data_IF_235775092587
#
_entry.id   IF_235775092587
#
_cell.length_a   1.000
_cell.length_b   1.000
_cell.length_c   1.000
_cell.angle_alpha   90.00
_cell.angle_beta   90.00
_cell.angle_gamma   90.00
#
_symmetry.space_group_name_H-M   'P 1'
#
loop_
_entity.id
_entity.type
_entity.pdbx_description
1 polymer ?
#
# COMPACT_ATOMS: atom_id res chain seq x y z
N UNK A 1 2.19 27.67 7.19
CA UNK A 1 2.97 26.41 7.27
C UNK A 1 3.46 25.03 6.47
N UNK A 2 5.24 25.49 6.52
CA UNK A 2 5.93 24.18 5.30
C UNK A 2 5.69 22.74 5.56
N UNK A 3 5.17 22.31 4.46
CA UNK A 3 4.80 20.84 4.22
C UNK A 3 5.92 20.20 4.55
N UNK A 4 6.44 18.76 5.87
CA UNK A 4 7.20 18.12 5.93
C UNK A 4 7.35 17.53 4.95
N UNK A 5 9.31 17.22 4.55
CA UNK A 5 9.67 16.99 3.49
C UNK A 5 9.07 15.31 3.26
N UNK A 6 9.10 14.63 4.26
CA UNK A 6 8.95 13.04 4.57
C UNK A 6 7.18 13.23 5.50
N UNK A 7 6.67 13.23 4.38
CA UNK A 7 5.27 12.77 5.00
C UNK A 7 4.42 11.61 3.97
N UNK A 8 3.81 10.43 4.56
CA UNK A 8 2.64 9.74 3.92
C UNK A 8 1.37 10.61 3.86
N UNK A 9 0.50 10.60 2.76
CA UNK A 9 -0.89 11.22 2.14
C UNK A 9 -1.07 9.95 2.23
N UNK A 10 -2.51 9.85 2.73
CA UNK A 10 -3.35 8.43 3.38
C UNK A 10 -4.68 9.00 3.50
N UNK A 11 -5.81 8.54 3.18
CA UNK A 11 -6.95 8.48 3.36
C UNK A 11 -7.14 8.14 4.92
N UNK A 12 -7.56 8.50 5.83
CA UNK A 12 -8.14 8.02 6.79
C UNK A 12 -9.35 8.15 8.01
N UNK A 13 -9.95 7.32 8.76
CA UNK A 13 -10.59 7.93 9.92
C UNK A 13 -10.01 7.71 10.87
N UNK A 14 -11.08 7.36 12.01
CA UNK A 14 -10.18 7.95 13.41
C UNK A 14 -10.27 6.56 13.99
N UNK A 15 -10.87 5.13 12.60
CA UNK A 15 -10.56 3.76 12.83
C UNK A 15 -10.09 3.17 11.80
N UNK A 16 -9.94 3.94 10.64
CA UNK A 16 -9.42 2.96 9.44
C UNK A 16 -8.33 4.04 8.80
N UNK A 17 -7.41 3.15 8.19
CA UNK A 17 -6.44 3.70 7.17
C UNK A 17 -6.50 3.09 5.91
N UNK A 18 -6.87 3.94 4.71
CA UNK A 18 -6.94 3.55 3.34
C UNK A 18 -5.66 3.01 2.78
N UNK A 19 -5.06 2.14 2.27
CA UNK A 19 -3.72 1.76 2.13
C UNK A 19 -4.18 1.15 0.25
N UNK A 20 -2.97 2.20 -0.19
CA UNK A 20 -3.34 1.91 -2.34
C UNK A 20 -2.57 0.80 -2.29
N UNK A 21 -3.22 -0.40 -2.52
CA UNK A 21 -1.82 -1.47 -2.89
C UNK A 21 -1.55 -1.73 -4.41
N UNK A 22 -0.38 -1.45 -4.08
CA UNK A 22 0.66 -1.98 -5.54
C UNK A 22 -0.24 -3.61 -5.61
N UNK A 23 -0.49 -4.53 -5.55
CA UNK A 23 -0.35 -5.46 -5.32
C UNK A 23 -1.86 -5.52 -6.30
N UNK A 24 -2.10 -7.03 -6.56
CA UNK A 24 -3.60 -7.45 -7.15
C UNK A 24 -4.38 -7.74 -5.86
N UNK A 25 -5.50 -8.40 -5.66
CA UNK A 25 -6.16 -8.72 -4.44
C UNK A 25 -5.79 -9.77 -4.06
N UNK A 26 -5.53 -10.82 -4.90
CA UNK A 26 -4.99 -12.08 -4.46
C UNK A 26 -4.14 -11.89 -3.48
N UNK A 27 -2.82 -10.94 -3.63
CA UNK A 27 -2.09 -11.04 -2.59
C UNK A 27 -1.70 -9.98 -1.73
N UNK A 28 -2.55 -9.05 -2.34
CA UNK A 28 -2.54 -7.89 -0.53
C UNK A 28 -3.77 -8.27 0.17
N UNK A 29 -5.08 -8.66 0.64
CA UNK A 29 -5.90 -8.81 0.82
C UNK A 29 -5.50 -10.43 1.99
N UNK A 30 -4.81 -11.11 1.41
CA UNK A 30 -4.20 -12.34 2.43
C UNK A 30 -3.11 -11.80 3.13
N UNK A 31 -2.53 -10.88 2.37
CA UNK A 31 -1.48 -10.34 3.18
C UNK A 31 -1.70 -9.34 4.55
N UNK A 32 -2.42 -8.49 4.13
CA UNK A 32 -3.46 -7.71 5.22
C UNK A 32 -3.64 -8.20 6.46
N UNK A 33 -4.75 -9.35 6.29
CA UNK A 33 -4.93 -10.12 7.08
C UNK A 33 -4.43 -11.72 7.59
N UNK A 34 -3.40 -11.70 7.46
CA UNK A 34 -2.40 -12.98 8.03
C UNK A 34 -0.90 -12.38 8.20
N UNK A 35 -0.54 -11.19 7.73
CA UNK A 35 0.81 -10.40 8.19
C UNK A 35 1.93 -10.99 7.20
N UNK A 36 1.48 -11.80 6.41
CA UNK A 36 2.41 -12.50 5.45
C UNK A 36 2.24 -12.91 3.69
N UNK A 37 2.88 -12.36 2.93
CA UNK A 37 2.83 -12.85 1.89
C UNK A 37 2.34 -14.08 1.21
N UNK A 38 1.56 -14.30 0.52
CA UNK A 38 1.26 -15.74 0.05
C UNK A 38 1.90 -16.27 -1.00
N UNK A 39 1.79 -17.62 -1.41
CA UNK A 39 3.07 -18.05 -2.15
C UNK A 39 2.86 -17.68 -3.49
N UNK A 40 2.12 -17.06 -4.05
CA UNK A 40 1.98 -16.39 -5.27
C UNK A 40 2.46 -14.95 -5.79
N UNK A 41 2.59 -14.55 -4.75
CA UNK A 41 4.14 -13.53 -4.32
C UNK A 41 5.22 -13.70 -4.85
N UNK A 42 5.75 -12.86 -5.35
CA UNK A 42 7.42 -12.95 -5.77
C UNK A 42 8.32 -11.73 -5.81
N UNK A 43 9.47 -11.92 -5.27
CA UNK A 43 10.21 -10.53 -5.07
C UNK A 43 10.87 -9.81 -6.35
N UNK A 44 10.65 -10.80 -7.07
CA UNK A 44 10.82 -9.80 -8.18
C UNK A 44 10.28 -9.54 -9.38
N UNK A 45 9.15 -9.32 -9.07
CA UNK A 45 7.52 -8.77 -9.63
C UNK A 45 7.13 -7.28 -9.13
N UNK A 46 8.10 -6.27 -8.19
CA UNK A 46 7.87 -5.67 -7.78
C UNK A 46 7.72 -4.66 -9.04
N UNK A 47 6.89 -3.82 -9.17
CA UNK A 47 6.11 -3.26 -9.94
C UNK A 47 5.62 -1.82 -9.22
N UNK A 48 6.23 -0.46 -9.41
CA UNK A 48 6.29 0.57 -8.61
C UNK A 48 4.89 1.17 -9.52
N UNK A 49 4.12 1.25 -8.59
CA UNK A 49 2.59 2.03 -8.98
C UNK A 49 3.05 3.73 -8.46
N UNK A 50 3.07 4.44 -9.51
CA UNK A 50 3.55 6.22 -9.34
C UNK A 50 1.95 6.67 -9.43
N UNK A 51 1.76 6.62 -8.37
CA UNK A 51 0.46 8.37 -8.15
C UNK A 51 0.61 9.24 -8.84
N UNK A 52 0.05 9.84 -9.52
CA UNK A 52 0.78 10.93 -10.15
C UNK A 52 0.00 12.19 -9.07
N UNK A 53 0.57 13.16 -8.17
CA UNK A 53 0.54 14.34 -7.57
C UNK A 53 -0.47 15.13 -8.66
N UNK A 54 -1.47 15.09 -8.12
CA UNK A 54 -2.45 16.54 -8.60
C UNK A 54 -2.25 17.82 -7.82
#
# INVERSE_FOLDING_TARGET
>A
MTEPEHRIRAVHTDSTVTVYQAYAPEIGLPAAREGRFPAVWKRNRMTWVIKPRS
#
